data_IF_936784696889
#
_entry.id   IF_936784696889
#
_cell.length_a   1.000
_cell.length_b   1.000
_cell.length_c   1.000
_cell.angle_alpha   90.00
_cell.angle_beta   90.00
_cell.angle_gamma   90.00
#
_symmetry.space_group_name_H-M   'P 1'
#
loop_
_entity.id
_entity.type
_entity.pdbx_description
1 polymer ?
#
# COMPACT_ATOMS: atom_id res chain seq x y z
N UNK A 1 -20.53 59.94 -57.49
CA UNK A 1 -21.25 58.87 -56.14
C UNK A 1 -20.95 57.18 -55.97
N UNK A 2 -20.06 57.02 -55.89
CA UNK A 2 -19.33 55.56 -56.14
C UNK A 2 -19.87 54.80 -55.05
N UNK A 3 -20.50 53.72 -55.49
CA UNK A 3 -21.16 52.94 -54.69
C UNK A 3 -21.13 52.34 -53.74
N UNK A 4 -22.15 52.12 -52.42
CA UNK A 4 -21.89 51.69 -51.47
C UNK A 4 -22.30 49.59 -52.04
N UNK A 5 -20.92 49.20 -51.18
CA UNK A 5 -21.69 47.88 -50.73
C UNK A 5 -21.54 46.56 -51.92
N UNK A 6 -20.70 46.09 -51.52
CA UNK A 6 -20.90 44.09 -51.62
C UNK A 6 -19.49 43.66 -50.75
N UNK A 7 -19.77 43.48 -49.58
CA UNK A 7 -20.74 42.62 -49.10
C UNK A 7 -20.49 40.91 -48.84
N UNK A 8 -19.79 40.50 -48.03
CA UNK A 8 -19.02 39.22 -47.31
C UNK A 8 -19.85 37.90 -48.02
N UNK A 9 -20.16 37.86 -49.06
CA UNK A 9 -21.24 36.84 -50.09
C UNK A 9 -19.83 35.50 -50.74
N UNK A 10 -18.69 35.79 -50.45
CA UNK A 10 -17.51 34.69 -50.46
C UNK A 10 -17.44 34.20 -49.42
N UNK A 11 -17.94 33.21 -48.73
CA UNK A 11 -17.65 32.07 -48.08
C UNK A 11 -16.36 31.66 -48.83
N UNK A 12 -15.15 32.39 -47.56
CA UNK A 12 -14.07 31.55 -48.05
C UNK A 12 -13.83 30.18 -48.01
N UNK A 13 -14.03 29.31 -48.75
CA UNK A 13 -13.53 27.89 -48.82
C UNK A 13 -12.18 27.70 -49.42
N UNK A 14 -11.56 27.80 -48.35
CA UNK A 14 -9.91 27.16 -48.37
C UNK A 14 -10.28 25.30 -49.05
N UNK A 15 -10.00 25.95 -50.58
CA UNK A 15 -10.33 24.34 -51.19
C UNK A 15 -8.40 23.79 -51.02
N UNK A 16 -7.67 24.09 -50.34
CA UNK A 16 -6.70 23.66 -50.35
C UNK A 16 -6.39 23.91 -48.39
N UNK A 17 -5.06 23.13 -48.04
CA UNK A 17 -4.89 23.00 -46.44
C UNK A 17 -4.59 24.93 -46.00
N UNK A 18 -5.14 25.02 -45.07
CA UNK A 18 -5.10 26.38 -44.09
C UNK A 18 -3.56 26.37 -43.71
N UNK A 19 -2.93 26.97 -44.59
CA UNK A 19 -1.71 27.45 -43.73
C UNK A 19 -1.39 27.94 -43.12
N UNK A 20 -2.11 28.33 -41.62
CA UNK A 20 -1.98 29.49 -40.88
C UNK A 20 -0.77 28.92 -40.02
N UNK A 21 -0.23 30.35 -39.14
CA UNK A 21 1.24 29.70 -38.71
C UNK A 21 0.24 29.14 -36.94
N UNK A 22 0.24 27.51 -37.08
CA UNK A 22 0.12 26.53 -36.18
C UNK A 22 1.42 26.79 -34.79
N UNK A 23 1.49 28.18 -34.61
CA UNK A 23 2.90 28.48 -33.71
C UNK A 23 2.78 27.85 -32.49
N UNK A 24 2.20 26.66 -32.02
CA UNK A 24 2.03 25.50 -30.97
C UNK A 24 1.97 24.21 -31.08
N UNK A 25 2.51 23.97 -30.32
CA UNK A 25 2.96 21.74 -30.08
C UNK A 25 1.11 21.11 -30.72
N UNK A 26 0.27 21.40 -30.97
CA UNK A 26 -1.49 21.59 -30.76
C UNK A 26 -1.22 20.50 -32.49
N UNK A 27 -0.74 20.60 -33.59
CA UNK A 27 -0.34 20.02 -35.11
C UNK A 27 0.15 18.94 -35.55
N UNK A 28 1.18 18.34 -34.05
CA UNK A 28 1.90 17.60 -34.56
C UNK A 28 2.34 16.35 -33.08
N UNK A 29 1.68 17.24 -31.99
CA UNK A 29 2.10 16.19 -30.58
C UNK A 29 1.09 15.24 -30.77
N UNK A 30 2.17 14.11 -30.52
CA UNK A 30 2.24 12.68 -29.99
C UNK A 30 2.29 13.06 -28.44
N UNK A 31 3.02 13.33 -27.78
CA UNK A 31 3.69 13.49 -26.31
C UNK A 31 3.52 14.75 -25.88
N UNK A 32 3.77 14.75 -24.36
CA UNK A 32 3.59 16.26 -23.77
C UNK A 32 4.96 17.04 -23.84
N UNK A 33 4.94 18.58 -24.14
CA UNK A 33 5.85 19.44 -24.53
C UNK A 33 6.38 19.48 -22.97
N UNK A 34 5.90 18.78 -21.90
CA UNK A 34 6.72 19.41 -20.37
C UNK A 34 6.04 17.68 -19.60
N UNK A 35 6.73 16.82 -19.71
CA UNK A 35 6.77 15.94 -19.21
C UNK A 35 5.53 15.71 -17.45
N UNK A 36 4.48 15.49 -17.01
CA UNK A 36 4.01 15.74 -15.70
C UNK A 36 4.74 14.39 -15.21
N UNK A 37 4.80 14.36 -13.90
CA UNK A 37 4.93 13.39 -12.64
C UNK A 37 3.42 12.87 -12.23
N UNK A 38 3.27 11.41 -12.27
CA UNK A 38 1.74 10.81 -11.95
C UNK A 38 2.40 9.65 -11.13
N UNK A 39 2.42 10.27 -9.86
CA UNK A 39 2.54 9.35 -8.80
C UNK A 39 4.56 8.95 -8.32
N UNK A 40 5.04 10.15 -8.90
CA UNK A 40 6.76 10.85 -8.99
C UNK A 40 6.91 9.67 -10.25
N UNK A 41 6.30 8.99 -11.12
CA UNK A 41 6.94 8.60 -12.45
C UNK A 41 6.68 9.79 -13.61
N UNK A 42 7.81 10.25 -14.19
CA UNK A 42 7.49 11.37 -15.15
C UNK A 42 6.27 10.13 -16.41
N UNK A 43 5.86 11.16 -16.53
CA UNK A 43 4.68 11.13 -18.37
C UNK A 43 4.79 12.15 -19.25
N UNK A 44 4.96 11.51 -20.25
CA UNK A 44 4.96 12.55 -21.77
C UNK A 44 3.87 12.23 -22.40
N UNK A 45 3.27 10.65 -22.22
CA UNK A 45 2.21 9.81 -23.36
C UNK A 45 2.89 9.24 -24.57
N UNK A 46 4.20 9.46 -24.31
CA UNK A 46 5.04 8.21 -25.44
C UNK A 46 4.92 6.90 -25.41
N UNK A 47 4.66 6.31 -23.90
CA UNK A 47 4.03 4.91 -23.60
C UNK A 47 2.99 4.68 -22.43
N UNK A 48 2.50 4.10 -21.96
CA UNK A 48 1.46 3.44 -20.79
C UNK A 48 2.16 3.81 -19.92
N UNK A 49 1.81 4.06 -18.45
CA UNK A 49 2.13 4.29 -17.57
C UNK A 49 2.04 2.89 -16.23
N UNK A 50 3.09 2.21 -16.22
CA UNK A 50 3.44 1.85 -14.74
C UNK A 50 3.14 2.45 -13.72
N UNK A 51 1.98 2.20 -12.59
CA UNK A 51 2.20 2.32 -11.21
C UNK A 51 2.06 1.46 -10.01
N UNK A 52 3.28 1.26 -9.72
CA UNK A 52 3.12 0.15 -8.23
C UNK A 52 2.79 0.97 -7.15
N UNK A 53 1.13 0.32 -6.57
CA UNK A 53 0.57 1.21 -5.41
C UNK A 53 1.02 0.59 -4.12
N UNK A 54 1.65 -0.40 -4.30
CA UNK A 54 1.98 -0.93 -2.60
C UNK A 54 3.22 -1.77 -2.88
N UNK A 55 4.56 -0.79 -3.12
CA UNK A 55 5.93 -1.17 -3.55
C UNK A 55 6.67 -1.35 -1.90
N UNK A 56 7.27 -1.56 -1.46
CA UNK A 56 8.50 -1.75 -0.39
C UNK A 56 8.86 -0.24 -0.29
N UNK A 57 9.29 -0.02 1.07
CA UNK A 57 9.78 1.74 1.66
C UNK A 57 10.86 1.38 1.91
N UNK A 58 11.83 -0.18 1.98
CA UNK A 58 12.86 -0.10 2.71
C UNK A 58 13.13 -0.55 3.54
N UNK A 59 14.26 -0.53 4.28
CA UNK A 59 14.67 -1.13 5.71
C UNK A 59 14.07 0.53 6.64
N UNK A 60 12.92 0.28 7.35
CA UNK A 60 12.38 1.23 8.34
C UNK A 60 12.38 0.52 9.46
N UNK A 61 13.26 1.39 10.35
CA UNK A 61 13.46 0.85 11.79
C UNK A 61 11.95 1.01 12.79
N UNK A 62 11.96 -0.04 13.50
CA UNK A 62 10.77 -0.26 14.51
C UNK A 62 10.38 0.92 14.68
N UNK A 63 8.78 0.95 15.10
CA UNK A 63 8.33 2.14 15.41
C UNK A 63 8.26 1.93 17.17
N UNK A 64 8.39 2.58 18.11
CA UNK A 64 8.41 2.53 19.22
C UNK A 64 7.97 3.55 20.22
N UNK A 65 7.58 3.81 21.63
CA UNK A 65 6.60 4.65 22.71
C UNK A 65 5.51 5.20 21.71
N UNK A 66 5.20 6.33 21.34
CA UNK A 66 3.97 6.96 20.71
C UNK A 66 4.07 7.44 18.78
N UNK A 67 5.32 7.50 18.85
CA UNK A 67 6.04 7.28 17.34
C UNK A 67 4.98 7.13 16.36
N UNK A 68 4.34 7.47 15.08
CA UNK A 68 3.58 7.01 14.38
C UNK A 68 4.23 7.08 12.80
N UNK A 69 3.85 5.80 11.74
CA UNK A 69 4.00 5.71 10.55
C UNK A 69 3.50 6.36 9.99
N UNK A 70 3.53 6.38 8.20
CA UNK A 70 2.86 7.25 7.74
C UNK A 70 1.48 6.78 7.22
N UNK A 71 0.48 7.43 6.77
CA UNK A 71 -0.99 6.92 6.72
C UNK A 71 -0.96 6.01 5.25
N UNK A 72 -1.87 5.12 5.43
CA UNK A 72 -2.04 4.51 4.22
C UNK A 72 -1.64 2.83 4.49
N UNK A 73 -1.60 1.93 3.67
CA UNK A 73 -0.77 0.77 3.50
C UNK A 73 0.65 0.64 3.00
N UNK A 74 1.42 0.03 3.85
CA UNK A 74 3.18 0.52 3.48
C UNK A 74 3.83 -0.65 3.93
N UNK A 75 4.90 -1.32 3.33
CA UNK A 75 5.01 -2.11 3.46
C UNK A 75 6.41 -2.38 3.38
N UNK A 76 7.66 -2.77 4.75
CA UNK A 76 9.22 -2.36 5.02
C UNK A 76 9.60 -4.06 5.16
N UNK A 77 10.71 -3.78 4.98
CA UNK A 77 12.02 -5.03 5.30
C UNK A 77 12.35 -4.73 6.90
N UNK A 78 12.13 -5.92 7.53
CA UNK A 78 12.87 -6.16 8.58
C UNK A 78 14.32 -6.39 8.04
N UNK A 79 14.98 -6.08 8.73
CA UNK A 79 16.28 -6.52 8.61
C UNK A 79 17.98 -5.73 9.84
N UNK A 80 17.20 -6.53 10.43
CA UNK A 80 18.27 -5.98 11.87
C UNK A 80 17.66 -4.54 12.58
N UNK A 81 16.93 -4.23 12.25
CA UNK A 81 16.48 -2.92 12.72
C UNK A 81 15.61 -2.56 13.62
N UNK A 82 15.35 -3.31 14.77
CA UNK A 82 15.02 -3.58 15.71
C UNK A 82 13.59 -4.32 16.17
N UNK A 83 12.76 -4.83 14.69
CA UNK A 83 11.72 -6.07 14.64
C UNK A 83 11.61 -7.39 15.56
N UNK A 84 10.69 -7.88 16.07
CA UNK A 84 10.61 -9.31 16.37
C UNK A 84 11.68 -10.20 15.59
N UNK A 85 11.76 -10.23 14.68
CA UNK A 85 12.85 -11.00 13.78
C UNK A 85 13.71 -10.22 13.28
N UNK A 86 15.17 -10.48 13.19
CA UNK A 86 16.18 -10.29 12.22
C UNK A 86 15.61 -9.48 11.19
N UNK A 87 15.30 -10.70 10.51
CA UNK A 87 14.61 -10.62 9.00
C UNK A 87 13.13 -10.89 8.42
N UNK A 88 12.59 -10.20 8.00
CA UNK A 88 11.29 -10.53 7.27
C UNK A 88 10.47 -9.33 6.82
N UNK A 89 9.35 -9.05 6.22
CA UNK A 89 8.71 -8.28 5.46
C UNK A 89 7.56 -7.47 6.63
N UNK A 90 7.04 -6.42 6.96
CA UNK A 90 6.33 -5.55 7.75
C UNK A 90 5.06 -5.12 6.85
N UNK A 91 3.90 -5.61 7.20
CA UNK A 91 2.61 -4.59 6.69
C UNK A 91 2.59 -3.30 7.81
N UNK A 92 2.57 -2.36 6.99
CA UNK A 92 1.85 -0.97 8.62
C UNK A 92 0.99 -0.33 7.83
N UNK A 93 -0.03 0.22 9.17
CA UNK A 93 -1.96 0.14 8.30
C UNK A 93 -1.75 1.43 9.16
N UNK A 94 -2.47 2.33 8.42
CA UNK A 94 -2.50 3.67 9.16
C UNK A 94 -3.41 4.54 8.79
N UNK A 95 -4.77 5.05 9.18
CA UNK A 95 -5.84 5.75 8.40
C UNK A 95 -4.77 7.26 8.34
N UNK A 96 -6.14 7.76 7.44
CA UNK A 96 -5.77 9.00 6.92
C UNK A 96 -6.72 10.27 8.07
N UNK A 97 -7.16 9.86 8.74
CA UNK A 97 -7.58 10.93 9.54
C UNK A 97 -7.44 10.61 10.81
N UNK A 98 -7.85 9.12 11.47
CA UNK A 98 -7.96 8.31 12.36
C UNK A 98 -5.80 7.92 12.82
N UNK A 99 -5.80 7.96 13.77
CA UNK A 99 -4.38 7.79 14.58
C UNK A 99 -4.10 6.85 15.03
N UNK A 100 -5.21 5.64 15.00
CA UNK A 100 -4.65 4.59 14.93
C UNK A 100 -4.26 3.54 14.08
N UNK A 101 -3.05 2.61 14.57
CA UNK A 101 -2.00 2.04 13.42
C UNK A 101 -2.03 0.80 14.13
N UNK A 102 -2.15 0.19 12.92
CA UNK A 102 -1.61 -1.43 13.20
C UNK A 102 -0.28 -2.23 12.34
N UNK A 103 0.29 -2.98 13.26
CA UNK A 103 1.44 -3.60 12.13
C UNK A 103 1.53 -5.24 12.43
N UNK A 104 1.47 -5.91 10.81
CA UNK A 104 2.16 -7.25 10.82
C UNK A 104 3.51 -7.33 10.36
N UNK A 105 4.05 -8.19 11.01
CA UNK A 105 5.10 -8.77 10.61
C UNK A 105 5.56 -10.26 10.03
N UNK A 106 5.54 -10.64 9.09
CA UNK A 106 5.87 -11.83 8.93
C UNK A 106 7.44 -12.16 8.66
N UNK A 107 8.33 -13.31 9.26
CA UNK A 107 9.48 -13.35 9.75
C UNK A 107 10.23 -14.10 8.40
N UNK A 108 11.30 -14.09 7.66
CA UNK A 108 11.69 -14.69 7.17
C UNK A 108 12.55 -15.85 7.98
N UNK A 109 12.09 -17.30 7.04
CA UNK A 109 13.10 -18.47 8.03
C UNK A 109 14.21 -18.07 7.45
N UNK A 110 15.88 -18.89 8.30
CA UNK A 110 16.57 -18.64 7.95
C UNK A 110 16.81 -20.19 6.61
N UNK A 111 16.03 -20.78 7.05
CA UNK A 111 16.19 -22.24 6.62
C UNK A 111 14.66 -22.05 5.38
N UNK A 112 15.26 -22.85 4.08
CA UNK A 112 14.61 -23.30 2.81
C UNK A 112 13.15 -23.86 3.07
N UNK A 113 12.28 -23.60 3.22
CA UNK A 113 11.11 -23.99 3.08
C UNK A 113 10.42 -24.63 4.62
N UNK A 114 11.62 -23.46 5.50
CA UNK A 114 11.05 -23.78 7.00
C UNK A 114 9.97 -22.70 7.37
N UNK A 115 9.27 -22.69 8.67
CA UNK A 115 8.31 -22.17 9.09
C UNK A 115 8.74 -20.82 9.66
N UNK A 116 8.36 -19.70 9.38
CA UNK A 116 9.07 -18.62 10.25
C UNK A 116 8.01 -18.19 11.45
N UNK A 117 7.97 -17.20 11.93
CA UNK A 117 7.08 -16.40 12.99
C UNK A 117 6.72 -15.49 12.50
N UNK A 118 5.19 -15.18 13.10
CA UNK A 118 4.32 -13.91 12.68
C UNK A 118 3.96 -13.26 13.68
N UNK A 119 3.95 -11.92 13.86
CA UNK A 119 4.01 -10.98 15.09
C UNK A 119 2.96 -9.81 14.33
N UNK A 120 2.19 -9.60 15.76
CA UNK A 120 1.12 -8.57 15.14
C UNK A 120 1.53 -7.36 16.55
N UNK A 121 1.17 -6.39 16.34
CA UNK A 121 1.03 -5.32 17.37
C UNK A 121 0.12 -3.78 17.00
N UNK A 122 -0.76 -3.14 17.95
CA UNK A 122 -1.48 -1.89 16.81
C UNK A 122 -0.97 -1.03 18.02
N UNK A 123 -1.04 0.34 18.04
CA UNK A 123 -1.51 1.48 18.41
C UNK A 123 -2.68 2.27 18.74
N UNK A 124 -3.60 2.96 19.46
CA UNK A 124 -4.78 2.70 19.63
C UNK A 124 -5.06 4.31 19.14
N UNK A 125 -5.77 4.86 18.74
CA UNK A 125 -6.41 6.18 18.51
C UNK A 125 -6.19 7.82 18.90
N UNK A 126 -5.47 7.95 20.03
CA UNK A 126 -5.05 8.17 20.82
C UNK A 126 -3.90 9.17 21.04
N UNK A 127 -3.26 10.44 21.07
CA UNK A 127 -2.27 11.06 20.74
C UNK A 127 -1.10 11.25 21.83
N UNK A 128 -1.64 10.48 22.97
CA UNK A 128 -0.61 10.10 23.86
C UNK A 128 -0.39 8.52 23.98
N UNK A 129 -1.54 7.44 23.11
CA UNK A 129 -1.03 6.38 23.08
C UNK A 129 0.22 5.19 22.79
N UNK A 130 0.79 4.68 23.69
CA UNK A 130 2.34 3.82 23.05
C UNK A 130 1.94 2.50 22.04
N UNK A 131 2.45 2.11 21.23
CA UNK A 131 2.50 0.89 20.76
C UNK A 131 2.33 0.29 21.52
N UNK A 132 1.60 -1.20 21.57
CA UNK A 132 1.72 -2.63 22.20
C UNK A 132 2.75 -3.18 22.06
N UNK A 133 2.90 -4.15 22.96
CA UNK A 133 4.18 -5.26 23.02
C UNK A 133 3.91 -6.17 21.54
N UNK A 134 4.59 -6.62 20.58
CA UNK A 134 4.47 -7.53 19.50
C UNK A 134 3.95 -8.71 20.32
N UNK A 135 2.87 -9.16 19.48
CA UNK A 135 2.19 -10.19 19.90
C UNK A 135 2.53 -11.89 18.67
N UNK A 136 3.29 -12.43 19.13
CA UNK A 136 2.93 -14.00 18.39
C UNK A 136 1.99 -14.55 17.75
N UNK A 137 1.67 -14.85 16.51
CA UNK A 137 0.49 -15.50 15.60
C UNK A 137 1.51 -17.02 16.25
N UNK A 138 0.73 -18.12 16.55
CA UNK A 138 1.24 -19.04 16.66
C UNK A 138 0.38 -20.16 15.87
N UNK A 139 0.98 -21.00 15.20
CA UNK A 139 0.42 -21.83 14.13
C UNK A 139 0.37 -22.97 14.52
N UNK A 140 -0.01 -24.23 14.10
CA UNK A 140 0.23 -26.11 14.50
C UNK A 140 1.54 -26.25 14.70
N UNK A 141 2.24 -25.70 13.23
CA UNK A 141 3.84 -25.43 13.27
C UNK A 141 4.69 -25.25 14.64
N UNK A 142 4.28 -24.14 15.04
CA UNK A 142 4.78 -23.50 16.15
C UNK A 142 4.48 -24.32 17.08
N UNK A 143 3.54 -24.81 17.23
CA UNK A 143 3.00 -25.99 18.82
C UNK A 143 3.40 -27.28 18.97
N UNK A 144 3.76 -27.66 17.94
CA UNK A 144 4.58 -29.38 17.50
C UNK A 144 5.78 -29.37 19.07
N UNK A 145 5.63 -28.48 19.45
CA UNK A 145 6.43 -28.44 21.02
C UNK A 145 5.62 -28.74 22.16
N UNK A 146 4.49 -28.84 22.20
CA UNK A 146 3.79 -28.99 23.57
C UNK A 146 3.01 -29.88 23.02
N UNK A 147 2.53 -31.49 24.23
CA UNK A 147 1.78 -32.20 24.21
C UNK A 147 0.43 -31.14 23.99
N UNK A 148 -0.91 -32.11 23.82
CA UNK A 148 -2.35 -31.76 24.03
C UNK A 148 -2.41 -31.10 25.43
N UNK A 149 -2.17 -31.64 26.53
CA UNK A 149 -2.47 -31.21 27.68
C UNK A 149 -1.88 -29.70 27.81
N UNK A 150 -1.16 -29.53 27.29
CA UNK A 150 -0.22 -27.99 27.43
C UNK A 150 -0.72 -26.93 26.61
N UNK A 151 -1.07 -27.60 25.67
CA UNK A 151 -2.28 -26.80 24.55
C UNK A 151 -3.62 -26.53 24.82
N UNK A 152 -4.35 -27.52 25.52
CA UNK A 152 -5.51 -27.28 26.69
C UNK A 152 -4.94 -26.20 27.30
N UNK A 153 -4.19 -26.50 28.36
CA UNK A 153 -4.02 -25.47 29.26
C UNK A 153 -4.13 -23.69 29.19
N UNK A 154 -3.38 -24.25 27.93
CA UNK A 154 -2.48 -22.56 27.35
C UNK A 154 -3.43 -21.34 26.46
N UNK A 155 -4.31 -22.47 25.33
CA UNK A 155 -5.34 -22.18 24.37
C UNK A 155 -6.80 -22.72 24.55
N UNK A 156 -6.96 -22.90 25.88
CA UNK A 156 -8.48 -22.98 26.07
C UNK A 156 -9.36 -22.18 25.29
N UNK A 157 -10.28 -22.23 24.37
CA UNK A 157 -10.79 -20.76 24.06
C UNK A 157 -11.57 -20.70 25.54
N UNK A 158 -11.40 -19.36 25.68
CA UNK A 158 -12.21 -18.95 26.88
C UNK A 158 -13.74 -18.48 26.33
N UNK A 159 -14.02 -19.67 26.78
CA UNK A 159 -15.72 -20.21 26.43
C UNK A 159 -16.62 -19.11 26.82
N UNK A 160 -16.57 -18.00 26.64
CA UNK A 160 -18.13 -16.83 27.65
C UNK A 160 -19.09 -18.07 26.55
N UNK A 161 -19.65 -18.92 27.50
CA UNK A 161 -20.64 -19.39 27.28
C UNK A 161 -21.56 -19.66 26.74
N UNK A 162 -21.18 -20.68 25.58
CA UNK A 162 -22.02 -21.35 24.69
C UNK A 162 -21.57 -23.08 24.81
N UNK A 163 -23.18 -23.67 25.50
CA UNK A 163 -22.71 -25.15 25.14
C UNK A 163 -22.46 -25.79 23.73
N UNK A 164 -21.48 -27.04 25.02
CA UNK A 164 -21.03 -28.56 24.13
C UNK A 164 -21.08 -28.46 22.58
N UNK A 165 -20.01 -28.99 22.19
CA UNK A 165 -19.58 -29.24 20.97
C UNK A 165 -20.48 -30.50 21.08
N UNK A 166 -21.39 -30.81 20.27
CA UNK A 166 -21.45 -32.38 19.67
C UNK A 166 -20.68 -33.53 19.39
N UNK A 167 -20.27 -34.42 19.71
CA UNK A 167 -19.83 -35.78 19.31
C UNK A 167 -19.55 -35.41 17.92
N UNK A 168 -18.80 -35.50 17.04
CA UNK A 168 -18.50 -36.09 15.84
C UNK A 168 -17.58 -37.37 15.91
N UNK A 169 -18.12 -38.45 16.74
CA UNK A 169 -17.44 -39.80 16.01
C UNK A 169 -17.30 -40.05 14.61
N UNK A 170 -16.21 -40.74 14.11
CA UNK A 170 -16.03 -41.11 12.74
C UNK A 170 -14.57 -41.32 12.89
#
# INVERSE_FOLDING_TARGET
MLEKENRWINKQIFNTLINGNLDSNAASATTFQTARKINGVPFNGSADIGVNTLVSRGRVPVLSGKNQGTSGIQLYEAYGNGYPTPYGNVIHLKGAKGGGEGELLVGWSGTDGAHAPVYIRSRRDVGSAPWSAWAQIFTANDIQAYTQAELDRRYQPKIYGHPRFCNIDF
#
